data_IF_717115576432
#
_entry.id   IF_717115576432
#
_cell.length_a   1.000
_cell.length_b   1.000
_cell.length_c   1.000
_cell.angle_alpha   90.00
_cell.angle_beta   90.00
_cell.angle_gamma   90.00
#
_symmetry.space_group_name_H-M   'P 1'
#
loop_
_entity.id
_entity.type
_entity.pdbx_description
1 polymer ?
#
# COMPACT_ATOMS: atom_id res chain seq x y z
N UNK A 1 1.78 23.40 -13.70
CA UNK A 1 2.10 22.12 -13.05
C UNK A 1 1.20 22.54 -11.54
N UNK A 2 0.57 23.66 -10.95
CA UNK A 2 -0.05 23.28 -9.83
C UNK A 2 -1.51 22.70 -9.88
N UNK A 3 -2.32 23.51 -10.72
CA UNK A 3 -3.01 22.50 -11.20
C UNK A 3 -3.09 21.14 -11.75
N UNK A 4 -2.10 20.35 -11.83
CA UNK A 4 -1.73 19.24 -12.08
C UNK A 4 -2.05 18.22 -10.56
N UNK A 5 -1.50 19.13 -9.47
CA UNK A 5 -0.86 18.87 -8.08
C UNK A 5 -2.14 18.49 -7.60
N UNK A 6 -2.86 19.62 -7.67
CA UNK A 6 -4.29 20.11 -7.05
C UNK A 6 -5.78 19.74 -7.33
N UNK A 7 -5.26 19.02 -8.71
CA UNK A 7 -7.10 18.77 -9.13
C UNK A 7 -7.94 17.18 -8.74
N UNK A 8 -6.84 16.63 -7.93
CA UNK A 8 -7.37 15.33 -7.89
C UNK A 8 -6.86 13.80 -8.82
N UNK A 9 -5.66 14.39 -9.79
CA UNK A 9 -5.59 12.89 -9.99
C UNK A 9 -4.77 11.95 -9.26
N UNK A 10 -3.93 12.69 -8.38
CA UNK A 10 -3.05 11.50 -7.31
C UNK A 10 -3.96 11.75 -5.77
N UNK A 11 -3.62 10.76 -5.56
CA UNK A 11 -3.98 10.44 -4.05
C UNK A 11 -2.79 10.88 -2.99
N UNK A 12 -3.10 11.22 -1.79
CA UNK A 12 -1.92 11.39 -1.15
C UNK A 12 -0.32 10.50 -1.05
N UNK A 13 -0.70 9.17 -1.11
CA UNK A 13 0.63 8.16 -1.48
C UNK A 13 1.08 7.84 -3.03
N UNK A 14 0.15 8.73 -4.23
CA UNK A 14 0.53 8.35 -5.06
C UNK A 14 2.12 8.42 -5.21
N UNK A 15 2.83 7.62 -5.98
CA UNK A 15 4.31 8.33 -6.03
C UNK A 15 4.42 9.12 -7.61
N UNK A 16 5.34 10.24 -7.67
CA UNK A 16 5.66 10.93 -8.70
C UNK A 16 6.99 10.01 -8.88
N UNK A 17 7.06 9.84 -10.17
CA UNK A 17 8.73 8.91 -10.71
C UNK A 17 9.29 9.96 -11.23
N UNK A 18 10.47 10.24 -11.55
CA UNK A 18 11.50 11.59 -12.16
C UNK A 18 11.03 11.48 -13.57
N UNK A 19 10.39 10.60 -14.29
CA UNK A 19 10.03 10.76 -15.48
C UNK A 19 8.89 11.46 -15.41
N UNK A 20 7.83 11.26 -15.03
CA UNK A 20 7.01 12.16 -14.81
C UNK A 20 6.70 13.66 -14.18
N UNK A 21 7.91 13.61 -13.14
CA UNK A 21 8.09 14.87 -12.32
C UNK A 21 8.67 15.67 -13.64
N UNK A 22 9.62 15.13 -14.45
CA UNK A 22 9.96 15.88 -15.93
C UNK A 22 9.20 15.93 -16.64
N UNK A 23 8.36 15.28 -17.02
CA UNK A 23 7.49 15.80 -17.89
C UNK A 23 6.22 16.66 -17.67
N UNK A 24 5.87 16.67 -16.20
CA UNK A 24 5.26 18.04 -16.01
C UNK A 24 5.91 19.07 -15.99
N UNK A 25 7.90 19.07 -16.18
CA UNK A 25 8.29 20.10 -16.01
C UNK A 25 9.38 20.72 -14.74
N UNK A 26 9.27 19.87 -13.52
CA UNK A 26 9.97 19.96 -12.41
C UNK A 26 11.27 19.95 -13.11
N UNK A 27 12.10 21.01 -12.34
CA UNK A 27 13.39 21.01 -12.52
C UNK A 27 13.82 19.68 -11.65
N UNK A 28 14.10 18.65 -11.33
CA UNK A 28 14.58 17.59 -11.03
C UNK A 28 16.10 16.90 -11.86
N UNK A 29 16.65 16.35 -10.58
CA UNK A 29 17.92 16.18 -10.48
C UNK A 29 18.22 14.92 -9.92
N UNK A 30 18.86 13.41 -10.64
CA UNK A 30 18.91 12.61 -10.21
C UNK A 30 20.58 12.58 -9.61
N UNK A 31 21.30 13.80 -9.99
CA UNK A 31 22.75 13.49 -9.41
C UNK A 31 22.75 13.66 -8.01
N UNK A 32 23.22 13.18 -7.24
CA UNK A 32 23.20 13.26 -5.92
C UNK A 32 25.01 12.79 -5.56
N UNK A 33 25.39 14.17 -4.53
CA UNK A 33 26.75 14.37 -4.40
C UNK A 33 26.90 13.09 -3.63
N UNK A 34 28.59 12.69 -3.42
CA UNK A 34 28.66 11.66 -2.32
C UNK A 34 28.88 12.08 -1.19
N UNK A 35 28.51 13.45 -0.86
CA UNK A 35 29.33 13.63 0.56
C UNK A 35 27.60 13.86 1.29
N UNK A 36 26.68 13.96 0.53
CA UNK A 36 25.32 13.70 1.16
C UNK A 36 24.97 12.29 0.98
N UNK A 37 25.48 11.03 0.96
CA UNK A 37 25.53 9.98 1.38
C UNK A 37 26.18 9.67 2.46
N UNK A 38 27.80 10.63 2.58
CA UNK A 38 28.32 10.22 3.74
C UNK A 38 27.59 11.13 4.81
N UNK A 39 26.95 11.80 4.78
CA UNK A 39 26.45 12.60 5.33
C UNK A 39 24.93 11.97 6.33
N UNK A 40 24.47 11.13 5.10
CA UNK A 40 22.95 10.43 5.65
C UNK A 40 23.56 8.84 6.70
N UNK A 41 24.94 8.30 6.18
CA UNK A 41 25.25 7.41 7.15
C UNK A 41 25.60 7.54 8.43
N UNK A 42 25.98 8.82 8.71
CA UNK A 42 25.57 9.29 10.40
C UNK A 42 24.59 8.97 10.70
N UNK A 43 23.21 8.83 10.37
CA UNK A 43 21.90 9.10 10.87
C UNK A 43 21.28 7.75 9.92
N UNK A 44 21.66 6.45 10.54
CA UNK A 44 20.87 5.42 10.57
C UNK A 44 19.66 5.68 11.11
N UNK A 45 18.64 5.54 9.46
CA UNK A 45 16.73 5.10 10.00
C UNK A 45 16.70 3.94 10.72
N UNK A 46 16.17 4.06 12.28
CA UNK A 46 16.05 2.84 12.76
C UNK A 46 15.38 2.06 12.34
N UNK A 47 15.10 1.12 12.24
CA UNK A 47 14.90 -0.30 11.67
C UNK A 47 13.11 -0.03 12.24
N UNK A 48 12.34 -0.21 11.25
CA UNK A 48 10.69 -0.14 11.41
C UNK A 48 10.25 -1.78 12.08
N UNK A 49 9.48 -1.73 12.96
CA UNK A 49 8.66 -2.84 13.22
C UNK A 49 7.69 -2.32 14.74
N UNK A 50 7.58 -1.18 14.73
CA UNK A 50 6.40 -0.60 15.75
C UNK A 50 5.47 0.44 14.57
N UNK A 51 4.48 -0.37 14.39
CA UNK A 51 3.35 0.54 13.39
C UNK A 51 3.43 1.91 14.19
N UNK A 52 3.26 3.02 13.57
CA UNK A 52 2.96 4.00 14.29
C UNK A 52 1.38 3.91 14.32
N UNK A 53 0.91 3.50 14.07
CA UNK A 53 -0.85 3.37 14.25
C UNK A 53 -1.19 2.06 14.51
N UNK A 54 -2.08 1.69 15.84
CA UNK A 54 -2.54 0.62 16.34
C UNK A 54 -4.00 0.36 15.45
N UNK A 55 -4.17 -0.32 14.47
CA UNK A 55 -5.71 -0.96 14.22
C UNK A 55 -6.47 -1.17 14.88
N UNK A 56 -7.63 -1.15 15.59
CA UNK A 56 -8.67 -1.91 16.21
C UNK A 56 -9.38 -2.62 15.22
N UNK A 57 -9.12 -3.95 15.48
CA UNK A 57 -9.99 -4.89 14.76
C UNK A 57 -11.55 -4.63 15.01
N UNK A 58 -11.86 -4.26 13.43
CA UNK A 58 -13.46 -3.99 13.55
C UNK A 58 -14.21 -5.47 13.83
N UNK A 59 -14.85 -5.32 14.54
CA UNK A 59 -15.48 -6.41 14.89
C UNK A 59 -16.86 -6.41 13.48
N UNK A 60 -16.60 -7.97 13.16
CA UNK A 60 -17.10 -8.96 11.86
C UNK A 60 -19.18 -8.27 12.60
N UNK A 61 -19.87 -7.92 12.11
CA UNK A 61 -21.26 -7.99 11.84
C UNK A 61 -21.91 -9.38 12.34
N UNK A 62 -21.87 -10.17 13.32
CA UNK A 62 -22.95 -11.39 13.61
C UNK A 62 -24.51 -11.23 12.98
N UNK A 63 -24.04 -12.20 11.94
CA UNK A 63 -25.23 -11.88 11.45
C UNK A 63 -25.05 -11.70 9.28
N UNK A 64 -24.66 -12.91 8.52
CA UNK A 64 -25.50 -12.94 7.38
C UNK A 64 -25.10 -14.56 7.60
N UNK A 65 -25.58 -15.72 8.11
CA UNK A 65 -25.35 -17.13 7.00
C UNK A 65 -26.52 -17.07 5.80
N UNK A 66 -26.08 -17.57 5.04
CA UNK A 66 -26.99 -17.88 4.03
C UNK A 66 -26.45 -19.18 3.87
N UNK A 67 -27.63 -20.76 3.81
CA UNK A 67 -28.26 -21.58 3.13
C UNK A 67 -27.19 -22.73 2.29
N UNK A 68 -27.20 -23.56 3.13
CA UNK A 68 -26.29 -25.08 2.41
C UNK A 68 -27.50 -25.82 2.57
N UNK A 69 -28.55 -25.59 1.68
CA UNK A 69 -29.33 -27.27 1.03
C UNK A 69 -28.69 -27.34 0.01
N UNK A 70 -28.59 -29.27 -0.31
CA UNK A 70 -29.86 -30.30 -0.08
C UNK A 70 -29.02 -31.27 0.35
N UNK A 71 -29.37 -32.59 1.13
CA UNK A 71 -28.97 -33.54 0.88
C UNK A 71 -29.28 -34.26 -0.02
N UNK A 72 -28.37 -35.77 -0.41
CA UNK A 72 -28.60 -36.47 -1.37
C UNK A 72 -28.09 -37.91 -0.32
N UNK A 73 -28.82 -39.01 -0.41
CA UNK A 73 -28.23 -40.39 0.26
C UNK A 73 -27.12 -41.30 -0.48
N UNK A 74 -26.49 -42.11 0.10
CA UNK A 74 -26.01 -43.16 0.39
C UNK A 74 -26.91 -44.33 -0.62
N UNK A 75 -26.35 -45.16 -1.87
CA UNK A 75 -26.75 -46.78 -0.85
C UNK A 75 -25.14 -47.62 -1.12
N UNK A 76 -25.26 -48.63 -0.47
CA UNK A 76 -24.43 -49.49 -0.17
C UNK A 76 -23.70 -50.73 -1.00
N UNK A 77 -22.58 -51.07 -0.43
CA UNK A 77 -22.22 -52.78 -0.71
C UNK A 77 -21.57 -52.41 -2.23
N UNK A 78 -20.57 -53.27 -2.10
CA UNK A 78 -20.02 -54.74 -1.74
C UNK A 78 -18.62 -55.05 -1.58
N UNK A 79 -17.56 -55.19 -0.70
CA UNK A 79 -16.96 -56.58 -0.27
C UNK A 79 -15.84 -56.58 0.87
#
# INVERSE_FOLDING_TARGET
VATVLTDGRFTHDFPITVETARALGLPVSTKMPDVIYALMDLYPQGGGARPSVLYVPLREPAGKAPGRGVPAAQPRSSR
#
